data_IF_767641398786
#
_entry.id   IF_767641398786
#
_cell.length_a   1.000
_cell.length_b   1.000
_cell.length_c   1.000
_cell.angle_alpha   90.00
_cell.angle_beta   90.00
_cell.angle_gamma   90.00
#
_symmetry.space_group_name_H-M   'P 1'
#
loop_
_entity.id
_entity.type
_entity.pdbx_description
1 polymer ?
#
# COMPACT_ATOMS: atom_id res chain seq x y z
N UNK A 1 9.29 -26.98 -10.15
CA UNK A 1 9.27 -25.93 -11.44
C UNK A 1 9.27 -24.95 -11.07
N UNK A 2 10.27 -23.99 -11.34
CA UNK A 2 10.14 -22.73 -11.09
C UNK A 2 9.49 -21.60 -12.55
N UNK A 3 8.31 -21.10 -12.04
CA UNK A 3 7.32 -20.56 -12.96
C UNK A 3 8.05 -19.72 -14.27
N UNK A 4 8.74 -19.79 -15.14
CA UNK A 4 9.30 -18.94 -16.12
C UNK A 4 8.87 -17.76 -16.07
N UNK A 5 9.29 -16.42 -15.69
CA UNK A 5 9.03 -15.06 -15.55
C UNK A 5 8.22 -14.59 -16.73
N UNK A 6 6.87 -14.57 -16.68
CA UNK A 6 6.19 -13.68 -18.07
C UNK A 6 7.33 -12.32 -18.59
N UNK A 7 7.20 -12.63 -19.69
CA UNK A 7 8.06 -11.50 -20.72
C UNK A 7 8.13 -10.14 -19.73
N UNK A 8 9.51 -9.74 -19.47
CA UNK A 8 9.30 -8.38 -18.67
C UNK A 8 8.68 -7.13 -20.00
N UNK A 9 7.56 -6.82 -19.27
CA UNK A 9 6.65 -5.56 -20.55
C UNK A 9 7.97 -4.43 -20.15
N UNK A 10 7.85 -3.72 -21.64
CA UNK A 10 8.62 -2.48 -21.42
C UNK A 10 8.27 -1.64 -20.39
N UNK A 11 9.32 -1.20 -19.71
CA UNK A 11 9.06 -0.39 -18.94
C UNK A 11 9.10 1.41 -19.29
N UNK A 12 7.81 1.56 -18.30
CA UNK A 12 7.11 2.74 -19.35
C UNK A 12 7.39 4.37 -18.41
N UNK A 13 8.11 3.63 -17.02
CA UNK A 13 8.47 5.05 -16.43
C UNK A 13 9.52 4.44 -15.05
N UNK A 14 10.09 5.30 -14.59
CA UNK A 14 11.00 5.08 -13.92
C UNK A 14 10.88 4.24 -12.65
N UNK A 15 10.29 3.96 -12.06
CA UNK A 15 10.06 3.05 -11.20
C UNK A 15 9.99 1.42 -11.45
N UNK A 16 9.06 1.35 -12.75
CA UNK A 16 9.32 -0.04 -13.72
C UNK A 16 10.44 -0.23 -14.03
N UNK A 17 11.27 0.96 -14.30
CA UNK A 17 12.71 0.64 -14.85
C UNK A 17 13.76 -0.07 -13.63
N UNK A 18 13.69 0.41 -12.30
CA UNK A 18 14.51 0.34 -11.38
C UNK A 18 13.38 -0.27 -10.30
N UNK A 19 12.72 -1.45 -10.43
CA UNK A 19 11.82 -2.11 -9.82
C UNK A 19 12.84 -2.33 -8.40
N UNK A 20 12.45 -2.32 -7.35
CA UNK A 20 13.32 -3.04 -5.71
C UNK A 20 12.64 -4.13 -4.92
N UNK A 21 12.74 -3.94 -3.69
CA UNK A 21 12.25 -4.95 -2.76
C UNK A 21 10.81 -3.95 -2.01
N UNK A 22 10.89 -2.46 -2.16
CA UNK A 22 9.09 -1.96 -1.81
C UNK A 22 8.51 -1.29 -3.01
N UNK A 23 7.47 -1.53 -3.14
CA UNK A 23 6.16 -1.15 -4.07
C UNK A 23 6.16 0.54 -3.85
N UNK A 24 6.87 1.03 -5.24
CA UNK A 24 6.58 2.04 -5.29
C UNK A 24 5.14 2.78 -6.70
N UNK A 25 4.53 3.49 -6.76
CA UNK A 25 3.55 3.86 -6.86
C UNK A 25 3.66 4.04 -8.51
N UNK A 26 4.28 3.94 -9.56
CA UNK A 26 4.78 4.23 -10.62
C UNK A 26 4.09 2.90 -11.21
N UNK A 27 5.09 1.73 -10.25
CA UNK A 27 4.50 0.24 -10.76
C UNK A 27 3.28 -0.30 -10.47
N UNK A 28 2.43 0.68 -10.35
CA UNK A 28 1.18 0.44 -10.31
C UNK A 28 0.30 0.88 -12.12
N UNK A 29 0.94 1.68 -12.59
CA UNK A 29 0.32 2.23 -13.92
C UNK A 29 -0.51 2.54 -13.55
N UNK A 30 -1.34 3.32 -12.84
CA UNK A 30 -2.78 4.19 -12.74
C UNK A 30 -4.05 2.78 -12.03
N UNK A 31 -2.89 1.26 -11.94
CA UNK A 31 -3.99 0.39 -12.02
C UNK A 31 -4.06 -0.02 -10.39
N UNK A 32 -5.82 -0.56 -10.22
CA UNK A 32 -6.06 -0.79 -8.85
C UNK A 32 -5.49 -1.98 -8.29
N UNK A 33 -5.31 -2.53 -7.51
CA UNK A 33 -4.23 -3.95 -7.09
C UNK A 33 -4.67 -4.49 -5.64
N UNK A 34 -5.36 -5.36 -6.11
CA UNK A 34 -6.08 -5.81 -4.89
C UNK A 34 -4.86 -7.05 -4.25
N UNK A 35 -4.03 -6.95 -2.68
CA UNK A 35 -3.16 -8.02 -2.29
C UNK A 35 -3.66 -8.42 -0.71
N UNK A 36 -3.50 -9.86 -0.90
CA UNK A 36 -3.47 -10.28 0.51
C UNK A 36 -2.26 -9.82 1.72
N UNK A 37 -2.38 -9.27 2.78
CA UNK A 37 -1.88 -9.18 3.75
C UNK A 37 -1.25 -10.39 4.25
N UNK A 38 -0.25 -10.65 4.19
CA UNK A 38 1.01 -11.88 4.39
C UNK A 38 1.16 -11.27 5.55
N UNK A 39 1.84 -10.53 6.81
CA UNK A 39 2.53 -9.49 7.77
C UNK A 39 2.62 -8.14 7.56
N UNK A 40 2.35 -7.56 8.94
CA UNK A 40 3.01 -6.30 9.47
C UNK A 40 3.70 -6.11 10.54
N UNK A 41 5.20 -6.07 9.99
CA UNK A 41 6.34 -5.87 11.21
C UNK A 41 6.75 -4.66 11.14
N UNK A 42 8.09 -4.30 12.12
CA UNK A 42 9.31 -3.50 12.44
C UNK A 42 10.14 -4.22 11.55
N UNK A 43 11.07 -2.77 11.08
CA UNK A 43 12.14 -3.32 10.22
C UNK A 43 12.99 -1.95 10.50
N UNK A 44 14.35 -1.81 10.44
CA UNK A 44 15.31 -0.94 10.46
C UNK A 44 15.47 -0.51 9.43
N UNK A 45 15.69 0.31 8.69
CA UNK A 45 15.74 0.83 6.59
C UNK A 45 16.84 1.85 7.27
N UNK A 46 17.95 1.88 6.65
CA UNK A 46 18.64 3.04 6.42
C UNK A 46 17.99 3.77 5.21
N UNK A 47 17.86 5.23 5.77
CA UNK A 47 17.29 6.23 5.29
C UNK A 47 18.33 7.52 4.85
N UNK A 48 17.91 8.71 4.69
CA UNK A 48 19.17 9.64 4.22
C UNK A 48 19.87 10.14 5.67
N UNK A 49 19.24 10.27 6.92
CA UNK A 49 19.62 10.38 8.24
C UNK A 49 20.25 9.43 9.03
N UNK A 50 20.35 8.20 8.38
CA UNK A 50 20.83 6.71 9.17
C UNK A 50 19.85 6.00 9.13
N UNK A 51 19.22 4.85 10.23
CA UNK A 51 18.89 4.02 10.99
C UNK A 51 17.48 4.34 10.96
N UNK A 52 16.65 3.91 10.42
CA UNK A 52 14.96 4.52 10.88
C UNK A 52 14.02 3.17 10.87
N UNK A 53 13.41 3.21 11.84
CA UNK A 53 12.41 2.28 12.52
C UNK A 53 11.06 2.09 11.69
N UNK A 54 10.62 1.06 10.92
CA UNK A 54 10.08 1.56 9.35
C UNK A 54 8.68 0.40 9.72
N UNK A 55 7.67 0.60 9.27
CA UNK A 55 6.29 -0.68 9.35
C UNK A 55 6.72 -0.80 8.17
N UNK A 56 6.86 -2.03 7.99
CA UNK A 56 6.79 -3.28 6.60
C UNK A 56 5.45 -3.87 6.64
N UNK A 57 5.39 -4.13 5.37
CA UNK A 57 3.51 -4.94 5.05
C UNK A 57 4.06 -5.80 3.97
N UNK A 58 4.26 -7.10 4.41
CA UNK A 58 3.97 -8.09 3.34
C UNK A 58 3.00 -8.60 2.71
N UNK A 59 2.68 -9.24 1.27
CA UNK A 59 1.74 -9.82 0.82
C UNK A 59 1.75 -11.58 0.54
N UNK A 60 0.86 -12.00 0.43
CA UNK A 60 0.69 -13.29 0.36
C UNK A 60 1.56 -13.82 -1.02
N UNK A 61 2.08 -14.57 -1.13
CA UNK A 61 2.75 -15.32 -2.55
C UNK A 61 3.19 -13.56 -3.41
N UNK A 62 4.06 -13.00 -2.93
CA UNK A 62 4.78 -11.52 -3.52
C UNK A 62 6.02 -11.44 -2.85
N UNK A 63 6.94 -11.36 -3.48
CA UNK A 63 8.53 -10.77 -2.97
C UNK A 63 8.34 -9.12 -2.76
N UNK A 64 7.71 -8.00 -3.37
CA UNK A 64 7.23 -7.09 -3.26
C UNK A 64 6.66 -6.22 -1.65
N UNK A 65 7.48 -5.50 -1.35
CA UNK A 65 6.77 -5.38 0.38
C UNK A 65 6.32 -3.59 0.09
N UNK A 66 5.41 -3.30 0.89
CA UNK A 66 5.08 -2.01 1.69
C UNK A 66 5.68 -1.18 2.68
N UNK A 67 6.34 -0.22 2.56
CA UNK A 67 6.93 0.54 3.81
C UNK A 67 5.06 1.17 3.93
N UNK A 68 4.98 1.11 4.61
CA UNK A 68 3.41 0.85 5.33
C UNK A 68 3.97 2.72 6.29
N UNK A 69 3.48 3.46 5.46
CA UNK A 69 2.85 4.56 5.77
C UNK A 69 1.91 5.29 6.81
N UNK A 70 1.75 6.02 7.89
CA UNK A 70 0.59 6.33 8.62
C UNK A 70 -0.39 6.17 8.40
N UNK A 71 -0.58 7.01 7.43
CA UNK A 71 -2.14 7.27 6.22
C UNK A 71 -2.57 6.23 6.44
N UNK A 72 -1.98 4.87 5.71
CA UNK A 72 -2.66 4.06 5.17
C UNK A 72 -2.75 2.86 6.49
N UNK A 73 -2.04 3.08 7.41
CA UNK A 73 -1.93 2.50 8.69
C UNK A 73 -3.22 2.62 9.45
N UNK A 74 -3.89 3.56 9.42
CA UNK A 74 -4.99 4.37 9.82
C UNK A 74 -6.42 3.86 8.86
N UNK A 75 -5.90 3.77 7.47
CA UNK A 75 -7.15 3.26 6.36
C UNK A 75 -7.17 1.58 6.88
N UNK A 76 -6.30 0.70 7.34
CA UNK A 76 -6.31 -0.12 7.28
C UNK A 76 -6.88 -0.85 8.69
N UNK A 77 -6.65 0.20 9.96
CA UNK A 77 -7.22 0.49 11.37
C UNK A 77 -8.58 0.80 11.35
N UNK A 78 -9.11 1.21 10.32
CA UNK A 78 -10.53 1.44 10.66
C UNK A 78 -11.32 0.34 9.64
N UNK A 79 -10.72 -0.30 9.13
CA UNK A 79 -11.45 -0.86 8.22
C UNK A 79 -11.36 -2.60 9.16
N UNK A 80 -10.32 -3.15 10.00
CA UNK A 80 -9.85 -4.31 10.35
C UNK A 80 -10.11 -3.85 11.81
N UNK A 81 -9.45 -2.96 12.26
CA UNK A 81 -9.66 -2.61 14.05
C UNK A 81 -8.15 -2.42 14.31
N UNK A 82 -7.71 -1.86 15.67
CA UNK A 82 -6.51 -1.90 15.81
C UNK A 82 -5.54 -3.08 15.82
N UNK A 83 -6.17 -4.52 16.30
CA UNK A 83 -5.16 -5.69 15.92
C UNK A 83 -4.26 -6.11 14.94
N UNK A 84 -3.19 -6.15 14.57
CA UNK A 84 -2.51 -6.32 13.60
C UNK A 84 -2.78 -7.79 13.27
N UNK A 85 -3.04 -8.93 14.23
CA UNK A 85 -2.94 -10.22 14.12
C UNK A 85 -3.85 -10.72 13.22
N UNK A 86 -5.40 -9.19 13.40
CA UNK A 86 -6.56 -9.57 12.55
C UNK A 86 -6.56 -9.02 10.89
N UNK A 87 -5.43 -8.54 10.61
CA UNK A 87 -4.91 -7.57 9.35
C UNK A 87 -4.45 -8.71 8.37
N UNK A 88 -3.87 -9.99 8.99
CA UNK A 88 -3.34 -10.85 8.30
C UNK A 88 -4.39 -11.69 7.37
N UNK A 89 -4.32 -11.97 6.54
CA UNK A 89 -5.12 -12.73 5.43
C UNK A 89 -6.52 -11.74 5.02
N UNK A 90 -6.51 -10.64 5.42
CA UNK A 90 -7.02 -9.34 4.93
C UNK A 90 -6.43 -8.80 3.29
N UNK A 91 -7.98 -8.54 2.17
CA UNK A 91 -7.43 -8.56 0.98
C UNK A 91 -7.25 -6.56 1.22
N UNK A 92 -6.40 -6.00 1.02
CA UNK A 92 -6.24 -4.21 0.85
C UNK A 92 -5.96 -4.24 -0.76
N UNK A 93 -6.92 -3.55 -1.43
CA UNK A 93 -6.92 -2.93 -2.51
C UNK A 93 -5.51 -1.49 -2.86
N UNK A 94 -5.08 -1.87 -3.23
CA UNK A 94 -4.06 -0.46 -3.71
C UNK A 94 -4.25 0.62 -4.29
N UNK A 95 -3.45 1.74 -4.39
CA UNK A 95 -3.65 2.32 -5.68
C UNK A 95 -2.40 3.46 -6.14
N UNK A 96 -2.35 3.71 -6.64
CA UNK A 96 -1.68 5.46 -7.28
C UNK A 96 -2.48 6.53 -6.39
N UNK A 97 -2.04 7.19 -5.35
CA UNK A 97 -2.78 8.47 -5.23
C UNK A 97 -1.19 9.31 -5.20
N UNK A 98 -1.38 10.27 -4.47
CA UNK A 98 -0.54 11.84 -4.07
C UNK A 98 -0.30 11.57 -2.24
N UNK A 99 0.85 12.73 -1.73
CA UNK A 99 0.82 13.03 -0.53
C UNK A 99 0.17 14.27 -0.51
N UNK A 100 -0.87 14.01 0.04
CA UNK A 100 -1.67 15.00 0.58
C UNK A 100 -0.93 16.15 2.05
N UNK A 101 0.16 15.54 2.21
CA UNK A 101 0.53 15.61 4.07
C UNK A 101 1.26 17.11 3.41
N UNK A 102 1.27 18.56 4.04
CA UNK A 102 2.06 19.41 3.75
C UNK A 102 3.73 18.91 3.81
N UNK A 103 4.09 19.58 3.34
CA UNK A 103 5.90 19.09 3.54
C UNK A 103 6.67 19.02 1.68
N UNK A 104 8.13 18.50 1.61
CA UNK A 104 9.14 18.44 0.59
C UNK A 104 8.52 17.76 -0.30
N UNK A 105 7.71 16.36 0.45
CA UNK A 105 7.24 15.40 -0.40
C UNK A 105 5.71 15.55 -1.08
N UNK A 106 4.96 16.71 -0.52
CA UNK A 106 3.92 17.35 -0.98
C UNK A 106 3.46 17.11 -2.74
N UNK A 107 2.21 16.60 -3.07
CA UNK A 107 2.35 16.47 -4.23
C UNK A 107 2.64 15.06 -5.07
N UNK A 108 4.04 14.45 -4.37
CA UNK A 108 4.38 13.11 -5.29
C UNK A 108 3.38 12.21 -5.20
N UNK A 109 3.76 11.55 -6.01
CA UNK A 109 3.15 9.97 -6.07
C UNK A 109 3.45 8.92 -5.01
N UNK A 110 2.73 8.28 -4.52
CA UNK A 110 2.62 7.44 -3.17
C UNK A 110 1.55 6.37 -3.69
N UNK A 111 2.28 5.13 -2.67
CA UNK A 111 0.69 3.93 -2.39
C UNK A 111 -0.27 4.49 -1.32
N UNK A 112 -1.37 4.19 -2.11
CA UNK A 112 -2.47 4.21 -0.92
C UNK A 112 -3.29 3.34 -1.05
N UNK A 113 -4.35 3.23 0.37
CA UNK A 113 -5.30 2.20 0.39
C UNK A 113 -6.38 2.72 -0.42
N UNK A 114 -7.55 2.29 -1.20
CA UNK A 114 -8.22 2.39 -2.10
C UNK A 114 -9.33 1.97 -1.42
N UNK A 115 -9.14 0.67 -0.66
CA UNK A 115 -10.37 0.06 0.52
C UNK A 115 -10.40 -1.81 0.12
N UNK A 116 -10.97 -2.20 0.72
CA UNK A 116 -11.00 -3.79 0.68
C UNK A 116 -12.75 -4.22 -0.13
N UNK A 117 -12.50 -5.28 -0.23
CA UNK A 117 -13.18 -6.54 -1.06
C UNK A 117 -14.23 -7.30 0.81
N UNK A 118 -13.76 -7.12 1.86
CA UNK A 118 -13.66 -7.14 2.82
C UNK A 118 -14.67 -6.42 3.78
N UNK A 119 -15.18 -5.48 3.51
CA UNK A 119 -15.73 -4.06 3.85
C UNK A 119 -16.96 -4.30 3.61
N UNK A 120 -18.42 -3.84 4.14
CA UNK A 120 -19.24 -4.21 3.77
C UNK A 120 -19.85 -2.97 3.04
N UNK A 121 -19.60 -2.06 3.13
CA UNK A 121 -19.63 -0.89 2.31
C UNK A 121 -18.51 0.12 1.94
N UNK A 122 -18.75 1.36 1.59
CA UNK A 122 -18.10 2.52 1.59
C UNK A 122 -18.08 3.12 2.83
N UNK A 123 -16.77 3.95 3.39
CA UNK A 123 -16.65 4.57 4.76
C UNK A 123 -16.13 5.21 4.45
N UNK A 124 -16.10 6.54 5.34
CA UNK A 124 -15.26 7.66 5.28
C UNK A 124 -14.56 7.90 6.56
N UNK A 125 -13.48 8.08 6.58
CA UNK A 125 -12.76 8.22 7.85
C UNK A 125 -11.87 9.25 7.58
N UNK A 126 -11.83 9.73 9.11
CA UNK A 126 -11.38 11.17 9.50
C UNK A 126 -9.58 10.56 9.88
N UNK A 127 -8.63 11.19 8.54
CA UNK A 127 -7.33 11.27 8.63
C UNK A 127 -7.26 12.28 9.28
N UNK A 128 -6.50 11.78 10.65
CA UNK A 128 -5.92 12.75 12.07
C UNK A 128 -4.61 12.39 12.04
N UNK A 129 -3.22 13.53 11.80
CA UNK A 129 -1.76 12.98 11.75
C UNK A 129 -1.61 14.47 12.81
N UNK A 130 0.03 14.13 13.88
CA UNK A 130 0.12 15.30 14.53
C UNK A 130 0.64 16.53 13.33
N UNK A 131 -0.26 17.60 14.24
CA UNK A 131 0.88 18.89 13.84
C UNK A 131 0.19 19.16 11.80
N UNK A 132 -0.98 18.75 11.82
CA UNK A 132 -1.37 18.74 10.05
C UNK A 132 -3.17 18.84 10.58
N UNK A 133 -3.44 19.49 9.03
CA UNK A 133 -5.10 19.58 8.78
C UNK A 133 -5.45 18.32 8.62
N UNK A 134 -6.58 17.94 9.68
CA UNK A 134 -7.52 16.74 9.26
C UNK A 134 -8.26 16.92 8.03
N UNK A 135 -7.99 15.88 7.52
CA UNK A 135 -8.81 15.54 6.00
C UNK A 135 -9.63 14.31 5.43
N UNK A 136 -10.18 13.82 5.25
CA UNK A 136 -10.79 12.52 5.30
C UNK A 136 -10.58 11.53 4.52
N UNK A 137 -10.96 10.73 3.66
CA UNK A 137 -10.62 9.55 3.17
C UNK A 137 -12.08 8.65 2.78
N UNK A 138 -12.02 8.08 1.94
CA UNK A 138 -13.34 7.46 1.67
C UNK A 138 -12.50 5.48 1.01
N UNK A 139 -12.64 4.79 2.13
CA UNK A 139 -12.54 3.40 1.74
C UNK A 139 -13.63 2.81 1.38
N UNK A 140 -13.40 2.13 0.17
CA UNK A 140 -14.28 1.39 -0.76
C UNK A 140 -14.48 0.48 -0.72
N UNK A 141 -15.56 -0.10 -0.69
CA UNK A 141 -16.01 -1.82 -0.62
C UNK A 141 -15.78 -2.42 -2.59
N UNK A 142 -14.44 -2.65 -2.49
CA UNK A 142 -13.74 -3.39 -3.90
C UNK A 142 -14.48 -4.20 -4.14
N UNK A 143 -15.14 -4.96 -5.40
CA UNK A 143 -15.15 -5.49 -6.01
C UNK A 143 -13.80 -6.64 -6.13
N UNK A 144 -13.64 -8.07 -5.83
CA UNK A 144 -12.67 -8.62 -5.64
C UNK A 144 -12.23 -8.66 -7.47
N UNK A 145 -11.70 -8.26 -7.74
CA UNK A 145 -10.52 -7.81 -8.74
C UNK A 145 -10.29 -9.85 -9.01
N UNK A 146 -10.50 -10.56 -9.53
CA UNK A 146 -9.47 -11.97 -10.24
C UNK A 146 -8.22 -11.29 -9.78
N UNK A 147 -7.49 -12.01 -9.20
CA UNK A 147 -6.27 -12.30 -9.41
C UNK A 147 -5.59 -12.29 -11.02
N UNK A 148 -4.60 -11.47 -11.06
CA UNK A 148 -4.18 -11.70 -12.36
C UNK A 148 -3.76 -13.52 -12.21
N UNK A 149 -4.64 -14.21 -13.67
CA UNK A 149 -4.05 -15.71 -13.42
C UNK A 149 -2.82 -15.57 -14.08
N UNK A 150 -1.92 -16.41 -13.21
CA UNK A 150 -0.87 -16.82 -13.81
C UNK A 150 -0.63 -17.42 -14.99
#
# INVERSE_FOLDING_TARGET
>A
MAASPAPLAQPKNYDQLYPGRFLKAGILDGKKVTLTIAEVKHEKLEGEKGEELKAIMSFVGKEMQLVLAKTNAICIKAMFGPTLANWKGKKVTLYEGKVEVAGPMKGQPCIRIWGSPEIPQDMTIPIKLPKRKAFEVVMHKTEPKPAPQE
#
